data_IF_092249899330
#
_entry.id   IF_092249899330
#
_cell.length_a   1.000
_cell.length_b   1.000
_cell.length_c   1.000
_cell.angle_alpha   90.00
_cell.angle_beta   90.00
_cell.angle_gamma   90.00
#
_symmetry.space_group_name_H-M   'P 1'
#
loop_
_entity.id
_entity.type
_entity.pdbx_description
1 polymer ?
#
# COMPACT_ATOMS: atom_id res chain seq x y z
N UNK A 1 -68.38 12.09 -20.35
CA UNK A 1 -67.41 13.08 -19.86
C UNK A 1 -66.35 11.79 -19.05
N UNK A 2 -65.48 11.55 -20.38
CA UNK A 2 -64.78 9.86 -20.13
C UNK A 2 -63.10 10.49 -19.47
N UNK A 3 -62.58 9.87 -18.57
CA UNK A 3 -61.26 9.86 -18.85
C UNK A 3 -60.58 10.80 -18.10
N UNK A 4 -60.52 10.93 -17.23
CA UNK A 4 -59.67 11.73 -15.97
C UNK A 4 -58.79 11.03 -15.72
N UNK A 5 -58.80 9.60 -15.33
CA UNK A 5 -58.06 9.02 -14.10
C UNK A 5 -56.92 7.74 -14.64
N UNK A 6 -56.83 8.04 -15.99
CA UNK A 6 -55.91 6.88 -16.68
C UNK A 6 -54.18 7.26 -16.32
N UNK A 7 -54.29 8.71 -16.24
CA UNK A 7 -52.54 9.09 -16.48
C UNK A 7 -51.72 9.21 -15.29
N UNK A 8 -52.56 8.91 -14.22
CA UNK A 8 -51.53 9.15 -12.99
C UNK A 8 -50.56 7.52 -12.20
N UNK A 9 -51.06 6.80 -12.87
CA UNK A 9 -50.43 5.67 -12.72
C UNK A 9 -49.61 5.12 -13.52
N UNK A 10 -48.84 5.98 -14.67
CA UNK A 10 -47.65 5.70 -15.38
C UNK A 10 -46.56 6.73 -14.99
N UNK A 11 -46.85 7.55 -13.51
CA UNK A 11 -46.11 8.22 -13.28
C UNK A 11 -45.30 7.64 -11.78
N UNK A 12 -46.45 7.15 -11.55
CA UNK A 12 -46.23 5.73 -10.28
C UNK A 12 -44.99 4.89 -10.91
N UNK A 13 -44.98 4.06 -11.80
CA UNK A 13 -44.08 2.98 -12.88
C UNK A 13 -42.74 3.79 -12.74
N UNK A 14 -42.65 5.65 -13.47
CA UNK A 14 -41.82 6.25 -13.27
C UNK A 14 -40.88 6.67 -12.11
N UNK A 15 -41.69 6.66 -11.17
CA UNK A 15 -41.24 6.95 -9.68
C UNK A 15 -40.33 5.65 -9.50
N UNK A 16 -39.09 6.20 -10.16
CA UNK A 16 -37.74 5.18 -9.93
C UNK A 16 -38.31 3.69 -8.65
N UNK A 17 -37.79 2.87 -9.87
CA UNK A 17 -37.63 2.24 -9.53
C UNK A 17 -36.26 2.03 -8.69
N UNK A 18 -36.65 1.07 -7.24
CA UNK A 18 -35.51 1.41 -6.35
C UNK A 18 -34.56 0.44 -6.81
N UNK A 19 -33.91 0.53 -8.09
CA UNK A 19 -32.85 0.05 -8.73
C UNK A 19 -31.90 1.27 -7.82
N UNK A 20 -31.06 0.52 -6.75
CA UNK A 20 -30.41 1.17 -6.05
C UNK A 20 -29.13 1.70 -6.98
N UNK A 21 -29.83 3.20 -6.88
CA UNK A 21 -28.86 3.96 -7.55
C UNK A 21 -27.10 3.65 -8.09
N UNK A 22 -26.62 3.73 -8.78
CA UNK A 22 -25.01 3.89 -8.72
C UNK A 22 -24.23 2.99 -7.92
N UNK A 23 -23.88 1.80 -8.16
CA UNK A 23 -23.92 0.63 -7.39
C UNK A 23 -22.48 0.67 -7.33
N UNK A 24 -22.22 0.66 -6.01
CA UNK A 24 -20.52 1.14 -5.40
C UNK A 24 -20.01 -0.52 -5.78
N UNK A 25 -19.23 -0.91 -6.72
CA UNK A 25 -18.92 -2.28 -7.26
C UNK A 25 -18.24 -2.41 -5.81
N UNK A 26 -18.46 -3.32 -5.09
CA UNK A 26 -17.23 -4.16 -4.26
C UNK A 26 -16.38 -5.16 -5.02
N UNK A 27 -15.49 -4.75 -4.89
CA UNK A 27 -14.25 -5.16 -6.05
C UNK A 27 -13.61 -6.45 -4.48
N UNK A 28 -13.57 -7.87 -4.91
CA UNK A 28 -13.21 -9.15 -4.35
C UNK A 28 -11.73 -8.77 -3.87
N UNK A 29 -10.94 -9.13 -3.12
CA UNK A 29 -9.38 -9.17 -2.95
C UNK A 29 -8.75 -10.38 -3.69
N UNK A 30 -8.67 -9.88 -4.81
CA UNK A 30 -8.02 -10.62 -5.60
C UNK A 30 -6.24 -10.70 -5.28
N UNK A 31 -5.89 -11.65 -5.71
CA UNK A 31 -4.57 -12.19 -5.08
C UNK A 31 -3.32 -11.00 -5.41
N UNK A 32 -3.54 -10.18 -6.82
CA UNK A 32 -2.43 -9.18 -6.98
C UNK A 32 -2.84 -8.14 -6.30
N UNK A 33 -4.21 -7.47 -5.28
CA UNK A 33 -3.96 -7.16 -4.26
C UNK A 33 -3.80 -7.30 -3.27
N UNK A 34 -3.65 -8.60 -3.06
CA UNK A 34 -3.48 -9.37 -1.69
C UNK A 34 -1.79 -9.24 -1.56
N UNK A 35 -1.13 -9.53 -2.77
CA UNK A 35 0.23 -9.10 -3.20
C UNK A 35 0.91 -7.37 -2.77
N UNK A 36 -0.10 -6.37 -3.08
CA UNK A 36 0.33 -5.17 -3.45
C UNK A 36 0.08 -4.71 -1.60
N UNK A 37 -1.07 -5.24 -0.77
CA UNK A 37 -1.10 -5.18 0.75
C UNK A 37 0.30 -5.86 1.18
N UNK A 38 0.87 -6.95 0.98
CA UNK A 38 2.03 -7.60 1.02
C UNK A 38 3.16 -6.88 1.64
N UNK A 39 3.10 -5.83 0.12
CA UNK A 39 4.49 -5.56 -0.42
C UNK A 39 4.12 -4.03 0.69
N UNK A 40 3.06 -3.52 1.01
CA UNK A 40 2.67 -1.87 1.83
C UNK A 40 3.29 -2.60 3.06
N UNK A 41 2.86 -3.14 3.63
CA UNK A 41 3.00 -3.78 5.12
C UNK A 41 4.75 -3.92 5.06
N UNK A 42 5.40 -4.76 4.19
CA UNK A 42 6.88 -5.00 4.18
C UNK A 42 7.62 -3.33 4.73
N UNK A 43 7.27 -2.39 3.93
CA UNK A 43 7.57 -1.37 3.57
C UNK A 43 7.69 -0.19 4.75
N UNK A 44 6.59 -0.55 5.84
CA UNK A 44 6.40 0.04 6.84
C UNK A 44 6.50 -1.03 7.97
N UNK A 45 7.05 -1.64 8.12
CA UNK A 45 8.01 -2.67 8.72
C UNK A 45 9.23 -2.19 8.59
N UNK A 46 9.89 -2.00 7.47
CA UNK A 46 11.06 -1.29 7.48
C UNK A 46 11.45 0.20 7.84
N UNK A 47 10.86 0.79 7.35
CA UNK A 47 10.43 2.31 7.74
C UNK A 47 10.44 2.25 9.25
N UNK A 48 9.88 1.47 10.38
CA UNK A 48 9.81 1.36 11.48
C UNK A 48 11.18 0.73 12.15
N UNK A 49 11.49 -0.24 11.55
CA UNK A 49 13.23 -0.44 11.93
C UNK A 49 14.00 0.33 11.59
N UNK A 50 13.75 0.70 10.68
CA UNK A 50 15.04 1.85 10.57
C UNK A 50 14.67 3.48 11.22
N UNK A 51 13.36 3.99 11.71
CA UNK A 51 12.87 4.66 13.20
C UNK A 51 13.62 4.30 14.34
N UNK A 52 13.39 2.86 14.62
CA UNK A 52 13.97 2.58 15.60
C UNK A 52 15.23 2.36 15.99
N UNK A 53 15.78 2.04 14.81
CA UNK A 53 17.58 1.79 14.69
C UNK A 53 18.10 2.78 14.81
N UNK A 54 17.36 4.21 14.61
CA UNK A 54 18.16 5.91 14.81
C UNK A 54 17.69 6.48 15.61
N UNK A 55 16.51 5.41 16.86
CA UNK A 55 16.34 6.26 18.35
C UNK A 55 17.11 5.46 19.45
N UNK A 56 17.45 4.54 18.99
CA UNK A 56 18.72 4.11 19.31
C UNK A 56 20.01 4.83 19.42
N UNK A 57 20.60 5.09 20.63
CA UNK A 57 22.26 5.65 20.64
C UNK A 57 22.92 4.87 19.59
N UNK A 58 23.76 5.85 18.67
CA UNK A 58 24.51 4.76 17.74
C UNK A 58 25.70 3.67 18.79
N UNK A 59 25.81 2.58 18.55
CA UNK A 59 26.78 2.32 19.46
C UNK A 59 27.98 2.63 18.59
N UNK A 60 29.03 3.40 19.01
CA UNK A 60 30.56 3.73 18.39
C UNK A 60 31.30 2.23 18.99
N UNK A 61 31.11 1.43 17.69
CA UNK A 61 31.81 0.39 17.27
C UNK A 61 32.08 0.10 16.03
N UNK A 62 31.88 0.94 15.33
CA UNK A 62 32.41 1.06 13.83
C UNK A 62 33.12 1.91 13.07
N UNK A 63 33.72 2.52 14.01
CA UNK A 63 34.95 4.18 13.93
C UNK A 63 36.35 3.61 14.17
N UNK A 64 36.92 2.50 14.35
CA UNK A 64 38.31 2.15 14.84
C UNK A 64 38.71 1.51 13.84
N UNK A 65 38.49 1.78 12.41
CA UNK A 65 39.37 0.85 11.15
C UNK A 65 38.79 1.79 10.20
N UNK A 66 39.79 2.91 9.97
CA UNK A 66 40.25 3.47 9.28
C UNK A 66 41.14 5.08 9.57
N UNK A 67 42.49 4.64 10.08
CA UNK A 67 43.76 5.02 9.74
C UNK A 67 45.05 4.07 9.62
N UNK A 68 45.96 4.22 8.96
CA UNK A 68 47.20 3.68 9.18
C UNK A 68 47.86 3.18 7.60
N UNK A 69 48.09 3.84 6.54
CA UNK A 69 49.85 4.23 5.89
C UNK A 69 49.57 2.95 5.15
N UNK A 70 50.08 2.28 4.17
CA UNK A 70 50.23 1.33 3.28
C UNK A 70 51.67 0.95 3.28
N UNK A 71 51.91 -0.67 2.75
CA UNK A 71 52.88 -0.82 2.08
C UNK A 71 52.34 -2.38 1.84
N UNK A 72 52.10 -2.93 1.08
CA UNK A 72 51.83 -4.34 -0.10
C UNK A 72 53.46 -4.68 -0.30
N UNK A 73 54.49 -5.82 0.75
CA UNK A 73 55.18 -6.01 0.36
C UNK A 73 54.99 -7.73 -0.23
N UNK A 74 54.95 -8.30 -1.82
CA UNK A 74 54.86 -9.00 -2.39
C UNK A 74 56.19 -9.57 -2.15
N UNK A 75 56.05 -10.93 -1.01
CA UNK A 75 57.31 -11.86 -1.14
C UNK A 75 56.91 -12.79 -2.29
N UNK A 76 58.24 -13.16 -3.17
CA UNK A 76 58.25 -14.04 -3.80
C UNK A 76 58.09 -15.43 -3.32
N UNK A 77 57.46 -16.21 -3.89
CA UNK A 77 57.56 -17.77 -3.77
C UNK A 77 58.89 -18.28 -4.00
N UNK A 78 59.61 -19.16 -3.49
CA UNK A 78 60.67 -20.30 -3.93
C UNK A 78 59.62 -21.65 -4.25
#
# INVERSE_FOLDING_TARGET
MAGAFWGTRVMEIVKKHDSGGLVWKRIKLTTTRKANAKKRLLRVWQNEAVLKACSEKPSETLGAAVDGGGEINIGSNH
#
